data_IF_370700616327
#
_entry.id   IF_370700616327
#
_cell.length_a   1.000
_cell.length_b   1.000
_cell.length_c   1.000
_cell.angle_alpha   90.00
_cell.angle_beta   90.00
_cell.angle_gamma   90.00
#
_symmetry.space_group_name_H-M   'P 1'
#
loop_
_entity.id
_entity.type
_entity.pdbx_description
1 polymer ?
#
# COMPACT_ATOMS: atom_id res chain seq x y z
N UNK A 1 12.29 3.12 12.37
CA UNK A 1 12.16 3.97 10.91
C UNK A 1 11.73 2.79 9.85
N UNK A 2 10.33 3.47 9.63
CA UNK A 2 9.58 2.92 8.81
C UNK A 2 9.98 2.75 7.63
N UNK A 3 10.00 1.21 7.09
CA UNK A 3 11.08 1.01 5.78
C UNK A 3 9.96 1.64 5.21
N UNK A 4 10.95 2.71 4.17
CA UNK A 4 9.86 2.89 3.10
C UNK A 4 9.94 1.56 1.89
N UNK A 5 8.82 1.04 1.73
CA UNK A 5 8.94 -0.20 0.54
C UNK A 5 8.70 0.65 -0.17
N UNK A 6 9.60 0.90 -1.01
CA UNK A 6 9.99 1.26 -2.10
C UNK A 6 9.16 0.20 -3.05
N UNK A 7 7.79 0.16 -3.25
CA UNK A 7 6.94 -0.54 -4.13
C UNK A 7 7.53 -1.16 -5.28
N UNK A 8 7.77 -2.34 -5.47
CA UNK A 8 8.15 -3.15 -6.27
C UNK A 8 7.86 -2.77 -7.64
N UNK A 9 8.71 -2.62 -8.71
CA UNK A 9 8.25 -2.21 -10.17
C UNK A 9 7.37 -2.84 -10.56
N UNK A 10 5.81 -2.60 -10.70
CA UNK A 10 4.87 -3.38 -11.77
C UNK A 10 4.92 -2.88 -12.94
N UNK A 11 4.94 -4.15 -13.42
CA UNK A 11 5.85 -3.31 -15.25
C UNK A 11 4.21 -3.81 -16.17
N UNK A 12 2.96 -3.92 -15.07
CA UNK A 12 1.62 -3.66 -15.64
C UNK A 12 0.71 -2.39 -15.38
N UNK A 13 0.39 -1.46 -16.56
CA UNK A 13 0.14 -0.22 -16.42
C UNK A 13 -1.66 -0.44 -16.00
N UNK A 14 -1.65 0.76 -14.89
CA UNK A 14 -3.24 1.28 -14.94
C UNK A 14 -4.18 -0.52 -14.59
N UNK A 15 -3.69 -1.58 -13.77
CA UNK A 15 -4.17 -2.63 -13.50
C UNK A 15 -5.28 -2.54 -11.86
N UNK A 16 -5.22 -1.54 -11.23
CA UNK A 16 -5.85 -0.58 -10.28
C UNK A 16 -7.73 -0.62 -10.88
N UNK A 17 -7.50 -0.04 -12.87
CA UNK A 17 -8.80 0.36 -13.04
C UNK A 17 -9.38 -0.35 -14.25
N UNK A 18 -8.57 -0.82 -14.47
CA UNK A 18 -8.78 -1.76 -15.74
C UNK A 18 -9.78 -1.29 -17.12
N UNK A 19 -9.49 -0.09 -17.18
CA UNK A 19 -10.83 1.12 -17.66
C UNK A 19 -11.17 -0.01 -19.35
N UNK A 20 -9.96 -0.06 -19.92
CA UNK A 20 -10.27 -0.84 -21.50
C UNK A 20 -10.48 -2.21 -21.54
N UNK A 21 -11.15 -2.68 -20.07
CA UNK A 21 -11.76 -4.03 -20.25
C UNK A 21 -13.22 -3.90 -19.47
N UNK A 22 -13.77 -2.83 -19.47
CA UNK A 22 -15.39 -2.71 -19.02
C UNK A 22 -15.59 -3.34 -17.51
N UNK A 23 -14.52 -2.72 -16.59
CA UNK A 23 -15.02 -3.86 -15.31
C UNK A 23 -16.32 -3.88 -15.06
N UNK A 24 -16.99 -4.57 -14.21
CA UNK A 24 -18.35 -5.38 -14.02
C UNK A 24 -18.54 -4.84 -12.41
N UNK A 25 -17.43 -4.86 -11.52
CA UNK A 25 -17.66 -4.48 -9.90
C UNK A 25 -16.36 -4.34 -9.49
N UNK A 26 -16.35 -4.17 -8.43
CA UNK A 26 -14.73 -3.85 -7.16
C UNK A 26 -14.79 -4.97 -5.82
N UNK A 27 -13.41 -4.89 -5.70
CA UNK A 27 -12.75 -6.05 -4.89
C UNK A 27 -11.66 -5.10 -4.37
N UNK A 28 -11.56 -4.83 -3.03
CA UNK A 28 -10.80 -4.44 -2.34
C UNK A 28 -10.00 -3.24 -2.82
N UNK A 29 -11.28 -2.17 -3.55
CA UNK A 29 -10.78 -0.94 -4.42
C UNK A 29 -10.40 -1.35 -5.59
N UNK A 30 -10.01 -2.63 -6.14
CA UNK A 30 -9.64 -2.58 -7.44
C UNK A 30 -10.99 -2.99 -8.40
N UNK A 31 -11.05 -2.66 -9.83
CA UNK A 31 -11.94 -2.69 -10.57
C UNK A 31 -12.05 -4.18 -11.45
N UNK A 32 -13.02 -4.94 -11.16
CA UNK A 32 -12.98 -6.84 -11.58
C UNK A 32 -13.21 -6.85 -13.09
N UNK A 33 -13.00 -7.42 -13.62
CA UNK A 33 -13.12 -7.77 -14.80
C UNK A 33 -13.69 -8.80 -14.74
N UNK A 34 -14.74 -9.71 -15.86
CA UNK A 34 -15.36 -11.04 -15.79
C UNK A 34 -15.24 -11.57 -17.39
N UNK A 35 -14.92 -12.82 -17.82
CA UNK A 35 -15.03 -13.30 -18.92
C UNK A 35 -15.64 -14.75 -18.66
N UNK A 36 -16.44 -15.44 -19.09
CA UNK A 36 -17.45 -15.99 -19.32
C UNK A 36 -17.09 -17.29 -20.45
N UNK A 37 -16.93 -18.40 -20.01
CA UNK A 37 -16.31 -19.22 -21.40
C UNK A 37 -17.15 -19.64 -21.90
N UNK A 38 -16.98 -19.57 -23.86
CA UNK A 38 -17.63 -20.24 -24.81
C UNK A 38 -17.64 -21.71 -24.82
N UNK A 39 -18.36 -22.27 -25.80
CA UNK A 39 -18.32 -23.89 -26.29
C UNK A 39 -17.22 -24.20 -26.95
N UNK A 40 -16.15 -23.75 -27.29
CA UNK A 40 -15.26 -24.58 -27.79
C UNK A 40 -14.09 -23.70 -27.82
N UNK A 41 -13.57 -21.91 -27.69
CA UNK A 41 -12.51 -21.60 -27.60
C UNK A 41 -12.53 -21.03 -26.20
N UNK A 42 -11.45 -20.56 -25.74
CA UNK A 42 -10.45 -20.58 -24.71
C UNK A 42 -11.24 -18.51 -24.96
N UNK A 43 -11.43 -18.24 -23.23
CA UNK A 43 -11.08 -16.38 -23.15
C UNK A 43 -9.74 -16.33 -22.44
N UNK A 44 -8.83 -14.86 -22.85
CA UNK A 44 -8.16 -14.53 -21.96
C UNK A 44 -9.37 -13.06 -21.10
N UNK A 45 -8.49 -13.30 -19.83
CA UNK A 45 -9.33 -12.26 -18.83
C UNK A 45 -8.68 -11.37 -19.23
N UNK A 46 -7.56 -11.39 -19.23
CA UNK A 46 -6.50 -10.31 -19.19
C UNK A 46 -5.42 -9.68 -20.28
N UNK A 47 -5.22 -9.17 -21.00
CA UNK A 47 -3.70 -9.34 -21.72
C UNK A 47 -3.05 -7.98 -21.82
N UNK A 48 -1.53 -7.88 -21.93
CA UNK A 48 -0.79 -7.04 -22.10
C UNK A 48 0.21 -7.50 -23.20
N UNK A 49 0.87 -6.14 -24.37
CA UNK A 49 1.37 -6.62 -25.00
C UNK A 49 2.56 -5.99 -24.77
N UNK A 50 2.89 -4.98 -24.42
CA UNK A 50 3.09 -3.72 -24.02
C UNK A 50 5.23 -4.39 -23.38
N UNK A 51 5.02 -5.46 -22.55
CA UNK A 51 5.81 -5.84 -21.74
C UNK A 51 7.15 -6.63 -22.09
N UNK A 52 8.65 -5.74 -21.75
CA UNK A 52 9.70 -5.81 -22.45
C UNK A 52 10.37 -6.75 -20.91
N UNK A 53 10.16 -8.25 -21.33
CA UNK A 53 11.30 -9.07 -19.87
C UNK A 53 12.71 -8.80 -20.69
N UNK A 54 13.24 -8.82 -19.41
CA UNK A 54 14.64 -9.10 -19.60
C UNK A 54 15.31 -10.45 -19.12
N UNK A 55 15.91 -11.00 -20.54
CA UNK A 55 16.52 -12.66 -20.65
C UNK A 55 17.30 -12.61 -19.27
N UNK A 56 17.08 -13.72 -18.37
CA UNK A 56 17.92 -14.14 -17.11
C UNK A 56 17.48 -14.07 -15.87
N UNK A 57 16.05 -13.11 -16.24
CA UNK A 57 15.00 -12.56 -15.08
C UNK A 57 14.16 -13.60 -14.41
N UNK A 58 14.04 -13.86 -13.00
CA UNK A 58 13.07 -14.62 -12.26
C UNK A 58 12.08 -13.19 -12.71
N UNK A 59 10.42 -13.56 -12.94
CA UNK A 59 9.41 -12.54 -12.76
C UNK A 59 8.15 -13.57 -11.83
N UNK A 60 7.42 -12.69 -11.34
CA UNK A 60 6.47 -13.54 -10.51
C UNK A 60 4.86 -12.35 -11.15
N UNK A 61 4.23 -13.18 -11.33
CA UNK A 61 2.51 -12.29 -11.97
C UNK A 61 1.84 -12.67 -10.89
N UNK A 62 0.83 -11.58 -10.23
CA UNK A 62 0.09 -11.63 -8.82
C UNK A 62 -1.06 -11.15 -9.12
N UNK A 63 -2.29 -11.88 -9.05
CA UNK A 63 -3.56 -11.21 -9.31
C UNK A 63 -4.83 -11.69 -8.41
N UNK A 64 -5.61 -10.88 -7.85
CA UNK A 64 -6.68 -11.66 -7.47
C UNK A 64 -7.59 -12.40 -8.10
N UNK A 65 -8.16 -13.42 -8.31
CA UNK A 65 -9.40 -14.37 -8.96
C UNK A 65 -10.08 -14.90 -8.35
N UNK A 66 -11.58 -15.62 -8.99
CA UNK A 66 -12.27 -16.38 -8.66
C UNK A 66 -13.21 -17.18 -9.51
N UNK A 67 -13.84 -17.57 -9.59
CA UNK A 67 -14.57 -18.52 -10.74
C UNK A 67 -16.07 -18.75 -10.02
N UNK A 68 -17.36 -19.00 -10.86
CA UNK A 68 -18.61 -19.40 -10.70
C UNK A 68 -18.65 -20.93 -10.58
N UNK A 69 -17.51 -22.13 -10.34
CA UNK A 69 -17.22 -23.23 -9.83
C UNK A 69 -16.14 -23.57 -9.07
N UNK A 70 -15.99 -24.06 -7.96
CA UNK A 70 -14.94 -25.02 -7.93
C UNK A 70 -14.07 -25.77 -8.24
N UNK A 71 -12.69 -25.54 -8.39
CA UNK A 71 -11.66 -26.21 -8.83
C UNK A 71 -11.66 -25.86 -10.61
N UNK A 72 -11.40 -24.52 -10.67
CA UNK A 72 -11.77 -24.76 -12.42
C UNK A 72 -10.24 -23.95 -12.75
N UNK A 73 -9.54 -24.36 -13.70
CA UNK A 73 -8.59 -24.46 -14.46
C UNK A 73 -8.42 -23.08 -15.07
N UNK A 74 -7.88 -22.17 -15.15
CA UNK A 74 -6.91 -21.37 -15.25
C UNK A 74 -5.52 -21.18 -16.12
N UNK A 75 -5.32 -20.89 -16.99
CA UNK A 75 -3.96 -20.63 -17.57
C UNK A 75 -3.46 -19.40 -17.48
N UNK A 76 -2.47 -19.05 -17.22
CA UNK A 76 -1.38 -18.32 -17.51
C UNK A 76 -0.19 -18.58 -18.60
N UNK A 77 -0.42 -16.83 -19.12
CA UNK A 77 0.54 -17.27 -20.65
C UNK A 77 2.04 -16.26 -20.84
N UNK A 78 2.82 -16.37 -20.72
CA UNK A 78 3.83 -15.34 -20.49
C UNK A 78 4.60 -15.64 -22.13
N UNK A 79 4.89 -14.67 -23.01
CA UNK A 79 5.68 -15.71 -24.08
C UNK A 79 7.33 -15.06 -23.93
N UNK A 80 7.54 -16.10 -24.62
CA UNK A 80 8.68 -16.76 -25.08
C UNK A 80 9.85 -16.48 -25.60
N UNK A 81 10.88 -17.06 -25.04
CA UNK A 81 10.87 -18.28 -24.06
C UNK A 81 10.52 -17.84 -22.58
N UNK A 82 9.97 -18.70 -21.76
CA UNK A 82 10.03 -18.68 -20.27
C UNK A 82 9.96 -20.19 -20.20
N UNK A 83 9.79 -20.21 -18.73
CA UNK A 83 9.93 -21.36 -17.94
C UNK A 83 9.36 -21.02 -16.62
N UNK A 84 7.99 -21.40 -16.59
CA UNK A 84 6.90 -21.36 -15.61
C UNK A 84 7.61 -22.72 -14.81
N UNK A 85 7.84 -21.77 -12.79
CA UNK A 85 8.16 -22.99 -11.99
C UNK A 85 7.06 -23.02 -11.46
N UNK A 86 6.22 -22.67 -11.03
CA UNK A 86 4.65 -23.31 -10.34
C UNK A 86 3.63 -21.90 -10.78
N UNK A 87 2.39 -22.29 -10.70
CA UNK A 87 1.22 -21.37 -9.91
C UNK A 87 0.70 -21.88 -8.60
N UNK A 88 0.50 -20.69 -7.75
CA UNK A 88 -0.06 -21.22 -6.75
C UNK A 88 -0.91 -20.19 -6.32
N UNK A 89 -1.88 -20.26 -5.49
CA UNK A 89 -2.71 -19.65 -4.64
C UNK A 89 -2.70 -19.61 -2.98
N UNK A 90 -3.51 -18.49 -2.51
CA UNK A 90 -3.39 -18.50 -1.08
C UNK A 90 -4.78 -19.58 -0.63
N UNK A 91 -5.30 -20.53 -1.41
CA UNK A 91 -5.91 -21.29 -0.68
C UNK A 91 -4.89 -22.56 -0.29
N UNK A 92 -3.74 -22.81 -0.29
CA UNK A 92 -2.65 -23.94 -0.87
C UNK A 92 -2.66 -24.79 -1.89
N UNK A 93 -3.28 -23.99 -2.97
CA UNK A 93 -3.23 -24.60 -3.91
C UNK A 93 -1.68 -24.45 -4.60
N UNK A 94 -1.23 -25.37 -5.47
CA UNK A 94 0.19 -25.41 -6.05
C UNK A 94 0.04 -26.34 -7.30
N UNK A 95 0.48 -25.71 -8.50
CA UNK A 95 0.26 -26.54 -10.15
C UNK A 95 0.76 -27.75 -9.74
N UNK A 96 0.18 -28.63 -10.16
CA UNK A 96 0.59 -29.91 -10.67
C UNK A 96 0.88 -30.27 -11.74
N UNK A 97 1.56 -31.64 -11.77
CA UNK A 97 2.45 -32.02 -13.11
C UNK A 97 1.65 -32.16 -13.94
N UNK A 98 0.29 -32.99 -13.57
CA UNK A 98 -0.70 -33.28 -14.42
C UNK A 98 -1.38 -32.09 -15.02
N UNK A 99 -1.57 -31.39 -14.47
CA UNK A 99 -2.31 -30.37 -15.07
C UNK A 99 -1.15 -29.36 -16.15
N UNK A 100 0.22 -29.50 -15.54
CA UNK A 100 0.83 -28.34 -16.00
C UNK A 100 1.50 -27.12 -14.99
N UNK A 101 2.60 -26.82 -15.23
CA UNK A 101 2.86 -25.60 -14.29
C UNK A 101 1.96 -24.05 -14.40
N UNK A 102 1.72 -24.40 -15.52
CA UNK A 102 1.07 -22.48 -15.41
C UNK A 102 -0.46 -22.71 -15.47
N UNK A 103 -0.85 -23.74 -14.93
CA UNK A 103 -2.33 -23.92 -14.38
C UNK A 103 -2.52 -23.40 -13.14
N UNK A 104 -3.57 -22.62 -12.74
CA UNK A 104 -4.16 -22.25 -11.73
C UNK A 104 -5.51 -22.65 -11.33
N UNK A 105 -5.89 -23.76 -10.46
CA UNK A 105 -7.28 -23.69 -10.15
C UNK A 105 -7.77 -22.69 -8.97
N UNK A 106 -8.76 -22.24 -9.46
CA UNK A 106 -9.72 -21.28 -8.79
C UNK A 106 -10.79 -22.09 -7.95
N UNK A 107 -11.73 -21.08 -6.54
CA UNK A 107 -12.75 -21.52 -6.40
C UNK A 107 -14.10 -20.42 -6.46
N UNK A 108 -15.08 -20.51 -5.53
CA UNK A 108 -15.67 -19.40 -5.79
C UNK A 108 -15.53 -18.44 -4.72
N UNK A 109 -14.57 -18.41 -3.91
CA UNK A 109 -14.06 -17.22 -3.40
C UNK A 109 -13.07 -16.56 -3.54
N UNK A 110 -12.61 -15.57 -3.59
CA UNK A 110 -11.72 -14.84 -3.90
C UNK A 110 -9.99 -14.85 -3.38
N UNK A 111 -9.59 -15.23 -4.29
CA UNK A 111 -7.80 -15.75 -4.02
C UNK A 111 -6.37 -15.39 -4.24
N UNK A 112 -5.86 -14.83 -3.94
CA UNK A 112 -4.76 -14.34 -4.61
C UNK A 112 -4.16 -14.99 -5.00
N UNK A 113 -3.23 -15.34 -6.34
CA UNK A 113 -3.06 -16.04 -7.03
C UNK A 113 -1.73 -15.33 -7.75
N UNK A 114 -0.45 -16.18 -7.68
CA UNK A 114 0.97 -15.70 -8.01
C UNK A 114 1.28 -16.83 -8.78
N UNK A 115 2.19 -16.18 -10.24
CA UNK A 115 2.82 -17.55 -11.00
C UNK A 115 3.97 -16.73 -11.20
N UNK A 116 4.98 -17.89 -10.92
CA UNK A 116 6.52 -17.99 -10.92
C UNK A 116 7.14 -18.41 -12.48
N UNK A 117 7.84 -17.49 -12.97
CA UNK A 117 8.50 -17.82 -14.19
C UNK A 117 10.15 -17.54 -14.18
N UNK A 118 10.86 -18.03 -15.05
CA UNK A 118 12.36 -17.26 -15.39
C UNK A 118 12.49 -17.10 -17.18
N UNK A 119 12.40 -15.96 -17.54
CA UNK A 119 12.56 -15.42 -19.03
C UNK A 119 13.83 -15.93 -19.25
N UNK A 120 14.14 -16.73 -20.55
CA UNK A 120 15.31 -17.15 -20.74
C UNK A 120 15.43 -16.30 -21.90
N UNK A 121 14.84 -15.60 -22.80
CA UNK A 121 15.40 -14.83 -23.84
C UNK A 121 14.58 -13.33 -23.95
N UNK A 122 14.60 -12.63 -24.41
CA UNK A 122 13.97 -11.73 -25.08
C UNK A 122 14.85 -9.79 -25.09
N UNK A 123 14.19 -9.32 -25.99
CA UNK A 123 14.55 -7.81 -25.90
C UNK A 123 13.22 -6.62 -26.43
N UNK A 124 12.42 -7.96 -26.91
CA UNK A 124 11.43 -7.05 -27.56
C UNK A 124 9.91 -7.46 -26.63
N UNK A 125 8.94 -6.65 -26.99
CA UNK A 125 7.73 -6.95 -26.22
C UNK A 125 7.31 -8.38 -26.46
N UNK A 126 6.53 -8.52 -25.22
CA UNK A 126 5.89 -9.93 -25.38
C UNK A 126 4.18 -9.96 -24.88
N UNK A 127 3.28 -10.86 -25.36
CA UNK A 127 2.40 -11.02 -24.85
C UNK A 127 2.39 -11.32 -23.83
N UNK A 128 1.56 -11.32 -22.36
CA UNK A 128 1.41 -11.83 -21.07
C UNK A 128 -0.53 -12.00 -21.52
N UNK A 129 -0.23 -13.10 -20.90
CA UNK A 129 -2.01 -13.27 -20.58
C UNK A 129 -2.43 -14.31 -19.49
N UNK A 130 -3.27 -13.53 -18.76
CA UNK A 130 -3.67 -13.75 -16.82
C UNK A 130 -4.93 -14.29 -17.09
N UNK A 131 -4.92 -15.55 -17.07
CA UNK A 131 -6.87 -16.03 -17.07
C UNK A 131 -7.13 -16.43 -17.94
N UNK A 132 -6.59 -17.49 -19.10
CA UNK A 132 -7.06 -18.30 -20.11
C UNK A 132 -7.70 -19.25 -19.42
N UNK A 133 -9.17 -19.36 -20.03
CA UNK A 133 -10.12 -20.71 -19.45
C UNK A 133 -10.83 -20.74 -20.53
N UNK A 134 -11.92 -21.73 -20.19
CA UNK A 134 -12.69 -22.77 -21.28
C UNK A 134 -12.15 -23.77 -21.66
N UNK A 135 -12.82 -24.67 -22.13
CA UNK A 135 -13.25 -26.06 -22.80
C UNK A 135 -11.48 -26.34 -23.61
N UNK A 136 -11.14 -25.74 -23.73
CA UNK A 136 -9.75 -26.08 -24.37
C UNK A 136 -8.53 -26.23 -23.73
N UNK A 137 -8.76 -25.42 -22.57
CA UNK A 137 -7.84 -25.19 -21.43
C UNK A 137 -7.99 -26.63 -20.54
N UNK A 138 -9.29 -27.13 -20.42
CA UNK A 138 -9.76 -27.73 -19.39
C UNK A 138 -10.57 -27.61 -18.27
N UNK A 139 -11.36 -26.20 -19.37
CA UNK A 139 -12.10 -25.51 -18.26
C UNK A 139 -13.83 -26.01 -19.22
N UNK A 140 -14.64 -25.50 -18.87
CA UNK A 140 -16.41 -25.62 -18.97
C UNK A 140 -16.70 -24.29 -19.47
N UNK A 141 -18.04 -24.91 -20.37
CA UNK A 141 -18.64 -23.85 -21.19
C UNK A 141 -19.76 -22.91 -19.98
N UNK A 142 -19.89 -21.50 -19.81
CA UNK A 142 -20.65 -21.17 -19.06
C UNK A 142 -20.27 -20.46 -17.54
N UNK A 143 -19.00 -21.30 -17.57
CA UNK A 143 -18.56 -20.88 -16.45
C UNK A 143 -17.73 -18.99 -16.28
N UNK A 144 -17.92 -18.72 -15.48
CA UNK A 144 -17.00 -17.59 -15.26
C UNK A 144 -16.03 -17.32 -14.80
N UNK A 145 -14.85 -16.67 -14.74
CA UNK A 145 -14.12 -15.95 -14.69
C UNK A 145 -13.69 -14.58 -14.21
N UNK A 146 -13.72 -14.21 -12.66
CA UNK A 146 -13.30 -12.69 -12.57
C UNK A 146 -12.19 -12.27 -12.06
N UNK A 147 -11.42 -11.76 -12.18
CA UNK A 147 -9.30 -11.15 -11.72
C UNK A 147 -9.80 -9.46 -11.59
N UNK A 148 -9.25 -9.76 -10.68
CA UNK A 148 -8.27 -7.92 -10.74
C UNK A 148 -7.01 -7.79 -10.27
N UNK A 149 -6.41 -6.34 -9.95
CA UNK A 149 -5.33 -6.45 -9.71
C UNK A 149 -3.91 -6.48 -10.39
N UNK A 150 -4.03 -7.17 -11.35
CA UNK A 150 -2.68 -8.09 -11.92
C UNK A 150 -1.89 -7.39 -11.78
N UNK A 151 -0.72 -7.76 -11.46
CA UNK A 151 0.70 -7.41 -11.29
C UNK A 151 2.31 -7.79 -11.58
N UNK A 152 2.72 -7.48 -12.72
CA UNK A 152 4.21 -8.42 -12.15
C UNK A 152 5.30 -7.61 -11.66
N UNK A 153 6.12 -8.52 -11.14
CA UNK A 153 7.22 -7.86 -10.76
C UNK A 153 8.99 -8.80 -11.05
N UNK A 154 9.55 -7.83 -10.93
CA UNK A 154 11.27 -8.91 -10.91
C UNK A 154 11.10 -9.70 -9.03
N UNK A 155 11.89 -11.47 -9.41
CA UNK A 155 11.80 -11.59 -8.43
C UNK A 155 10.61 -12.81 -8.28
N UNK A 156 10.78 -13.26 -7.19
CA UNK A 156 9.93 -14.51 -6.71
C UNK A 156 9.35 -14.74 -5.74
N UNK A 157 9.19 -13.46 -4.84
CA UNK A 157 8.01 -13.45 -4.01
C UNK A 157 6.39 -12.86 -4.12
N UNK A 158 5.85 -13.63 -3.43
CA UNK A 158 4.18 -13.11 -3.84
C UNK A 158 4.31 -11.74 -2.68
N UNK A 159 3.51 -10.74 -2.83
CA UNK A 159 3.88 -9.56 -2.23
C UNK A 159 2.23 -8.85 -2.70
N UNK A 160 2.36 -7.96 -1.72
CA UNK A 160 0.83 -6.62 -1.83
C UNK A 160 1.19 -6.15 -3.48
N UNK A 161 0.16 -6.05 -3.98
CA UNK A 161 -0.19 -5.17 -5.44
C UNK A 161 0.44 -4.06 -5.21
N UNK A 162 1.28 -3.10 -6.05
CA UNK A 162 1.83 -1.90 -6.15
C UNK A 162 1.33 -1.38 -7.51
N UNK A 163 0.89 -0.17 -7.93
CA UNK A 163 1.09 0.48 -9.23
C UNK A 163 2.59 0.19 -10.08
N UNK A 164 2.11 0.61 -11.28
CA UNK A 164 3.47 1.08 -12.40
C UNK A 164 3.90 2.11 -11.76
N UNK A 165 4.92 2.37 -12.56
CA UNK A 165 6.30 3.43 -12.28
C UNK A 165 5.43 4.83 -12.64
N UNK A 166 4.36 4.35 -13.71
CA UNK A 166 4.13 5.25 -14.81
C UNK A 166 2.63 6.02 -14.28
N UNK A 167 1.91 4.82 -13.54
CA UNK A 167 0.52 5.25 -12.73
C UNK A 167 1.19 6.41 -11.19
N UNK A 168 2.26 5.66 -10.47
CA UNK A 168 2.51 6.73 -9.63
C UNK A 168 2.84 7.87 -9.93
N UNK A 169 3.84 8.36 -11.12
CA UNK A 169 4.24 9.64 -11.47
C UNK A 169 2.68 10.53 -11.43
N UNK A 170 1.47 10.21 -11.84
CA UNK A 170 0.42 10.86 -12.03
C UNK A 170 -0.34 10.93 -10.59
N UNK A 171 0.05 10.29 -9.90
CA UNK A 171 -0.55 9.80 -8.13
C UNK A 171 0.08 10.97 -7.64
N UNK A 172 1.94 10.96 -7.86
CA UNK A 172 2.62 11.91 -7.23
C UNK A 172 2.40 13.36 -7.75
N UNK A 173 1.77 13.31 -8.62
CA UNK A 173 1.92 15.09 -9.43
C UNK A 173 0.54 15.22 -9.00
N UNK A 174 -0.64 14.79 -8.71
CA UNK A 174 -1.74 14.75 -8.13
C UNK A 174 -1.50 15.65 -6.05
N UNK A 175 -1.14 14.52 -5.74
CA UNK A 175 -0.39 14.79 -4.19
C UNK A 175 0.14 15.99 -3.87
N UNK A 176 1.36 15.91 -4.87
CA UNK A 176 1.89 17.45 -4.98
C UNK A 176 0.93 19.09 -5.14
N UNK A 177 0.36 18.49 -6.22
CA UNK A 177 -0.51 19.63 -6.77
C UNK A 177 -1.47 19.92 -5.24
N UNK A 178 -2.09 19.19 -4.33
CA UNK A 178 -3.06 19.09 -3.45
C UNK A 178 -2.34 19.72 -2.26
N UNK A 179 -1.27 19.34 -2.25
CA UNK A 179 0.00 19.97 -1.08
C UNK A 179 0.13 21.28 -0.62
N UNK A 180 0.80 21.67 -1.90
CA UNK A 180 1.05 23.51 -2.88
C UNK A 180 -0.64 23.76 -2.62
N UNK A 181 -1.46 23.70 -3.13
CA UNK A 181 -2.49 24.19 -2.80
C UNK A 181 -3.51 24.46 -1.43
N UNK A 182 -3.07 23.82 -0.78
CA UNK A 182 -3.24 23.61 0.84
C UNK A 182 -2.39 24.30 1.47
N UNK A 183 -1.10 24.65 1.17
CA UNK A 183 -0.18 25.45 1.69
C UNK A 183 -0.29 26.65 1.32
N UNK A 184 -0.78 27.36 -0.22
CA UNK A 184 -1.29 28.61 -0.97
C UNK A 184 -2.54 29.11 0.29
N UNK A 185 -3.42 27.80 0.45
CA UNK A 185 -4.44 28.95 1.34
C UNK A 185 -4.44 28.58 2.17
N UNK A 186 -3.58 28.12 3.28
CA UNK A 186 -3.25 28.51 4.95
C UNK A 186 -2.38 29.26 4.44
N UNK A 187 -1.35 29.96 3.65
CA UNK A 187 -0.03 31.13 3.11
C UNK A 187 -1.47 32.57 3.24
N UNK A 188 -2.60 32.01 2.20
CA UNK A 188 -3.27 32.98 2.39
C UNK A 188 -4.54 33.29 3.78
N UNK A 189 -5.06 32.65 4.47
CA UNK A 189 -5.44 32.73 5.79
C UNK A 189 -4.48 33.22 6.66
N UNK A 190 -3.34 32.92 6.93
CA UNK A 190 -2.14 33.46 7.56
C UNK A 190 -1.97 35.40 7.19
N UNK A 191 -2.04 35.34 5.78
CA UNK A 191 -2.19 36.79 5.57
C UNK A 191 -3.22 37.49 6.28
N UNK A 192 -4.45 37.21 6.01
CA UNK A 192 -6.10 37.78 6.02
C UNK A 192 -6.10 38.22 7.49
N UNK A 193 -5.20 37.02 8.56
CA UNK A 193 -5.61 36.91 9.70
C UNK A 193 -4.74 37.96 10.64
N UNK A 194 -3.16 38.20 9.71
CA UNK A 194 -2.41 39.42 9.85
C UNK A 194 -2.89 40.76 9.37
N UNK A 195 -3.87 40.58 8.49
CA UNK A 195 -4.62 42.13 7.91
C UNK A 195 -5.41 42.17 8.88
N UNK A 196 -6.40 41.15 8.94
CA UNK A 196 -7.49 41.77 10.09
C UNK A 196 -6.93 42.03 11.55
N UNK A 197 -5.75 41.50 11.90
CA UNK A 197 -5.37 42.02 13.23
C UNK A 197 -4.90 43.61 13.01
N UNK A 198 -4.14 43.69 11.59
CA UNK A 198 -3.39 45.39 11.51
C UNK A 198 -4.39 46.41 11.59
N UNK A 199 -5.82 45.70 11.04
CA UNK A 199 -6.80 46.90 11.41
C UNK A 199 -7.68 47.56 12.55
N UNK A 200 -7.12 46.54 13.69
CA UNK A 200 -7.80 46.27 15.18
C UNK A 200 -6.72 46.53 15.96
N UNK A 201 -5.71 46.69 15.80
CA UNK A 201 -4.06 47.08 17.47
C UNK A 201 -3.03 47.16 15.88
N UNK A 202 -2.34 48.04 16.83
CA UNK A 202 -0.81 48.21 16.03
C UNK A 202 0.04 46.83 15.99
N UNK A 203 0.57 46.16 14.90
CA UNK A 203 1.10 45.23 14.61
C UNK A 203 2.75 45.19 15.68
N UNK A 204 3.09 46.26 16.11
CA UNK A 204 4.53 46.35 17.14
C UNK A 204 3.91 45.64 18.16
N UNK A 205 2.69 46.41 19.37
CA UNK A 205 1.75 46.17 19.90
C UNK A 205 1.32 44.18 20.31
N UNK A 206 1.21 43.85 19.03
CA UNK A 206 0.51 42.47 18.58
C UNK A 206 2.31 41.55 18.36
N UNK A 207 2.62 41.95 18.22
CA UNK A 207 3.73 41.03 18.36
C UNK A 207 4.48 40.96 19.53
N UNK A 208 4.48 42.47 20.19
CA UNK A 208 5.38 42.43 21.60
C UNK A 208 4.42 41.55 22.46
N UNK A 209 2.86 41.56 22.32
CA UNK A 209 2.07 40.78 22.65
C UNK A 209 2.12 39.81 22.94
N UNK A 210 1.76 39.28 21.62
CA UNK A 210 2.03 37.64 21.37
C UNK A 210 3.73 37.21 21.93
N UNK A 211 4.56 37.59 22.00
CA UNK A 211 5.80 37.35 22.25
C UNK A 211 5.74 37.36 23.82
N UNK A 212 5.07 38.29 24.81
CA UNK A 212 5.27 38.11 26.14
C UNK A 212 3.74 37.30 26.50
N UNK A 213 2.97 36.75 25.92
CA UNK A 213 2.51 35.14 26.23
C UNK A 213 3.15 33.70 25.67
N UNK A 214 4.06 34.05 24.60
CA UNK A 214 5.10 33.24 24.58
C UNK A 214 5.91 32.87 26.24
N UNK A 215 6.76 33.66 26.39
CA UNK A 215 7.38 34.13 27.38
C UNK A 215 6.48 33.58 28.85
N UNK A 216 5.18 34.22 28.82
CA UNK A 216 4.64 33.92 30.01
C UNK A 216 4.20 32.29 30.32
N UNK A 217 3.87 31.86 28.99
CA UNK A 217 3.62 30.42 28.90
C UNK A 217 4.87 29.90 29.67
N UNK A 218 5.89 30.25 28.98
CA UNK A 218 7.18 29.44 28.88
C UNK A 218 7.79 29.65 30.77
N UNK A 219 7.75 30.58 30.88
CA UNK A 219 8.08 30.89 32.61
C UNK A 219 7.33 30.11 33.30
N UNK A 220 5.82 30.54 32.94
CA UNK A 220 4.69 29.59 33.81
C UNK A 220 4.84 28.18 33.76
N UNK A 221 5.52 27.44 32.73
CA UNK A 221 6.20 25.91 32.53
C UNK A 221 7.22 26.09 33.39
N UNK A 222 8.47 26.01 33.07
CA UNK A 222 9.41 26.83 34.19
C UNK A 222 9.11 27.05 35.73
N UNK A 223 8.29 27.61 36.08
CA UNK A 223 8.05 27.91 37.26
C UNK A 223 7.25 27.03 37.62
N UNK A 224 6.14 26.19 37.08
CA UNK A 224 5.25 24.71 37.31
C UNK A 224 6.62 24.03 37.53
N UNK A 225 7.42 23.29 36.66
CA UNK A 225 8.41 22.70 36.51
C UNK A 225 9.05 22.59 37.98
N UNK A 226 9.63 24.16 38.99
CA UNK A 226 10.38 24.57 39.65
C UNK A 226 9.57 24.20 40.94
N UNK A 227 8.27 24.49 41.17
CA UNK A 227 7.30 24.34 42.09
C UNK A 227 7.39 23.26 42.29
N UNK A 228 7.41 21.76 41.46
CA UNK A 228 6.96 20.45 41.48
C UNK A 228 8.82 20.03 42.18
N UNK A 229 9.44 20.45 41.51
CA UNK A 229 10.87 20.18 42.13
C UNK A 229 11.10 20.49 43.68
N UNK A 230 10.42 22.12 43.90
CA UNK A 230 10.67 22.26 45.39
C UNK A 230 9.78 21.56 46.45
N UNK A 231 8.64 21.40 46.08
CA UNK A 231 8.05 20.21 46.88
C UNK A 231 8.03 19.09 46.89
N UNK A 232 8.78 18.43 45.86
CA UNK A 232 9.51 17.36 45.93
C UNK A 232 10.77 17.22 47.01
N UNK A 233 11.47 18.34 46.55
CA UNK A 233 12.44 17.94 47.83
C UNK A 233 12.24 19.27 49.30
N UNK A 234 11.40 19.52 49.08
CA UNK A 234 10.66 19.96 50.45
C UNK A 234 10.13 18.78 51.42
N UNK A 235 9.44 17.68 50.59
CA UNK A 235 9.09 16.64 51.45
C UNK A 235 10.02 15.96 51.35
N UNK A 236 11.23 15.77 50.55
CA UNK A 236 12.15 14.42 51.26
C UNK A 236 12.88 15.47 52.25
N UNK A 237 12.99 16.72 52.01
CA UNK A 237 13.65 17.80 53.48
C UNK A 237 12.74 17.24 54.81
N UNK A 238 11.38 17.29 54.86
CA UNK A 238 10.71 17.09 55.69
C UNK A 238 10.62 15.65 56.07
N UNK A 239 10.53 14.69 55.53
CA UNK A 239 10.94 13.54 55.67
C UNK A 239 12.61 12.99 56.31
N UNK A 240 13.35 14.06 55.68
CA UNK A 240 14.48 13.58 56.90
C UNK A 240 14.56 14.17 57.79
N UNK A 241 13.95 15.28 57.96
CA UNK A 241 13.96 16.08 59.29
C UNK A 241 13.07 15.30 60.43
N UNK A 242 12.17 14.88 60.14
CA UNK A 242 11.21 13.92 60.53
C UNK A 242 11.68 12.56 61.28
N UNK A 243 12.70 11.77 60.17
CA UNK A 243 13.50 10.93 60.52
C UNK A 243 14.48 11.32 61.92
N UNK A 244 15.36 12.56 61.57
CA UNK A 244 16.37 12.73 62.12
C UNK A 244 15.55 13.40 63.97
N UNK A 245 14.48 13.94 63.51
CA UNK A 245 13.83 14.43 65.17
C UNK A 245 13.48 12.76 65.55
N UNK A 246 13.28 11.80 65.06
CA UNK A 246 13.01 10.40 65.89
C UNK A 246 13.88 10.02 66.68
N UNK A 247 15.18 10.00 65.77
CA UNK A 247 16.69 9.68 65.89
C UNK A 247 16.79 10.17 67.23
N UNK A 248 16.83 11.52 67.10
CA UNK A 248 17.10 12.06 68.37
C UNK A 248 16.21 12.11 69.89
N UNK A 249 14.76 12.18 69.50
CA UNK A 249 13.86 11.38 70.59
C UNK A 249 14.13 9.95 70.95
N UNK A 250 14.41 9.08 70.08
CA UNK A 250 15.32 7.89 70.57
C UNK A 250 16.49 7.91 71.40
N UNK A 251 17.73 8.26 70.87
CA UNK A 251 18.70 8.81 71.61
C UNK A 251 18.87 9.32 72.53
N UNK A 252 17.34 10.22 73.21
CA UNK A 252 17.52 11.18 74.30
C UNK A 252 16.67 10.01 75.44
N UNK A 253 15.97 9.05 75.23
CA UNK A 253 15.42 8.18 76.25
C UNK A 253 15.84 6.96 76.89
#
# INVERSE_FOLDING_TARGET
IASVHLGRRNLLKGTKELARYKPVSEYNGFKVIRTVAGATRYQDSYMERTVIPTAGTEYIAIFYARASENDYPVRCHFYNPNTVVSSENSSGYKSRSSDGLSIIRLSTDWQLCWVKWTQTATDQAKTVIIGRHGPQVGGKEGVWVEICAPAIFEGNLAGDWSPAYEDQDERVSVVESNFKQRADSLEAGVSRLTEGLRTKVDISALNVTAENIRQSVKSLETDTQNKLNQKLSQAEFEVRAGSIRQEILNATK
#
